data_IF_318183254120
#
_entry.id   IF_318183254120
#
_cell.length_a   1.000
_cell.length_b   1.000
_cell.length_c   1.000
_cell.angle_alpha   90.00
_cell.angle_beta   90.00
_cell.angle_gamma   90.00
#
_symmetry.space_group_name_H-M   'P 1'
#
loop_
_entity.id
_entity.type
_entity.pdbx_description
1 polymer ?
#
# COMPACT_ATOMS: atom_id res chain seq x y z
N UNK A 1 -42.62 -10.77 -9.42
CA UNK A 1 -41.42 -9.84 -9.78
C UNK A 1 -40.86 -9.16 -9.65
N UNK A 2 -41.63 -7.97 -9.02
CA UNK A 2 -41.14 -6.95 -8.53
C UNK A 2 -40.40 -7.27 -6.79
N UNK A 3 -41.56 -7.60 -5.90
CA UNK A 3 -41.12 -8.17 -4.50
C UNK A 3 -40.01 -9.14 -4.54
N UNK A 4 -39.97 -10.28 -5.73
CA UNK A 4 -39.12 -10.81 -6.01
C UNK A 4 -37.28 -10.43 -6.06
N UNK A 5 -37.23 -9.43 -6.91
CA UNK A 5 -36.67 -8.79 -6.70
C UNK A 5 -35.67 -7.66 -5.78
N UNK A 6 -36.76 -7.18 -4.73
CA UNK A 6 -36.36 -6.21 -4.11
C UNK A 6 -36.13 -7.26 -2.59
N UNK A 7 -36.59 -8.72 -2.42
CA UNK A 7 -36.01 -9.43 -1.97
C UNK A 7 -34.92 -10.06 -1.67
N UNK A 8 -34.65 -9.94 -2.79
CA UNK A 8 -32.96 -10.63 -3.73
C UNK A 8 -32.08 -9.70 -3.32
N UNK A 9 -32.36 -8.07 -3.63
CA UNK A 9 -31.35 -7.16 -3.12
C UNK A 9 -31.07 -7.17 -1.88
N UNK A 10 -32.32 -7.23 -0.90
CA UNK A 10 -31.77 -7.33 0.73
C UNK A 10 -31.08 -8.37 0.77
N UNK A 11 -31.14 -9.63 0.47
CA UNK A 11 -30.58 -10.56 1.10
C UNK A 11 -29.11 -10.63 0.48
N UNK A 12 -28.47 -10.00 -0.49
CA UNK A 12 -27.40 -9.60 -1.00
C UNK A 12 -26.73 -8.11 -0.26
N UNK A 13 -27.39 -7.44 0.13
CA UNK A 13 -26.94 -5.85 0.70
C UNK A 13 -26.58 -6.90 2.14
N UNK A 14 -27.27 -7.54 2.87
CA UNK A 14 -26.90 -8.37 4.01
C UNK A 14 -26.06 -8.98 4.22
N UNK A 15 -25.47 -9.95 3.47
CA UNK A 15 -24.35 -10.93 2.79
C UNK A 15 -23.23 -10.21 2.50
N UNK A 16 -23.31 -8.64 1.81
CA UNK A 16 -22.42 -8.20 1.54
C UNK A 16 -21.66 -6.82 2.76
N UNK A 17 -22.80 -7.04 3.69
CA UNK A 17 -22.09 -6.34 5.17
C UNK A 17 -21.98 -7.27 6.06
N UNK A 18 -22.08 -8.48 6.06
CA UNK A 18 -21.88 -9.45 6.72
C UNK A 18 -20.44 -9.93 6.36
N UNK A 19 -20.12 -10.22 4.87
CA UNK A 19 -19.05 -10.28 4.50
C UNK A 19 -17.58 -9.18 4.96
N UNK A 20 -18.18 -7.54 4.81
CA UNK A 20 -17.29 -6.75 5.07
C UNK A 20 -16.82 -6.43 6.45
N UNK A 21 -18.21 -6.91 7.52
CA UNK A 21 -18.03 -6.71 8.81
C UNK A 21 -17.06 -8.36 9.78
N UNK A 22 -16.69 -9.27 8.35
CA UNK A 22 -16.05 -10.72 8.63
C UNK A 22 -14.20 -10.44 8.20
N UNK A 23 -14.63 -9.24 7.22
CA UNK A 23 -13.19 -9.21 6.50
C UNK A 23 -12.04 -9.02 7.43
N UNK A 24 -11.30 -9.77 8.11
CA UNK A 24 -9.56 -9.37 8.20
C UNK A 24 -8.50 -9.79 7.89
N UNK A 25 -7.71 -8.74 7.66
CA UNK A 25 -6.69 -8.66 6.53
C UNK A 25 -5.88 -7.54 6.77
N UNK A 26 -3.96 -7.76 7.33
CA UNK A 26 -3.10 -7.27 6.88
C UNK A 26 -2.31 -7.64 5.88
N UNK A 27 -1.61 -6.41 5.31
CA UNK A 27 -0.34 -6.00 4.71
C UNK A 27 0.51 -5.16 4.38
N UNK A 28 2.03 -5.35 4.33
CA UNK A 28 2.66 -4.66 4.00
C UNK A 28 3.67 -5.07 3.03
N UNK A 29 4.07 -3.91 1.86
CA UNK A 29 4.90 -4.22 0.87
C UNK A 29 5.99 -2.75 0.77
N UNK A 30 6.81 -3.11 0.53
CA UNK A 30 7.86 -2.26 0.05
C UNK A 30 9.08 -2.77 -0.64
N UNK A 31 9.50 -1.43 -1.37
CA UNK A 31 10.38 -1.45 -2.58
C UNK A 31 11.04 -0.29 -1.97
N UNK A 32 12.72 -0.55 -1.54
CA UNK A 32 13.83 0.07 -1.15
C UNK A 32 14.89 0.16 -2.57
N UNK A 33 14.76 1.01 -3.41
CA UNK A 33 15.62 1.34 -4.74
C UNK A 33 16.65 2.20 -4.48
N UNK A 34 18.19 1.44 -4.09
CA UNK A 34 19.31 2.22 -4.08
C UNK A 34 20.44 2.46 -4.97
N UNK A 35 19.71 1.97 -6.31
CA UNK A 35 20.03 2.74 -7.79
C UNK A 35 19.42 3.95 -8.28
N UNK A 36 18.37 4.62 -7.53
CA UNK A 36 17.66 5.48 -7.83
C UNK A 36 17.20 6.86 -6.54
N UNK A 37 17.60 5.81 -5.32
CA UNK A 37 17.31 6.90 -4.70
C UNK A 37 15.38 6.65 -4.21
N UNK A 38 15.21 5.93 -4.38
CA UNK A 38 13.67 5.48 -4.53
C UNK A 38 13.58 4.68 -3.82
N UNK A 39 12.02 5.04 -2.68
CA UNK A 39 11.84 4.02 -1.71
C UNK A 39 10.00 4.38 -1.33
N UNK A 40 9.29 3.36 -1.77
CA UNK A 40 7.89 2.92 -2.14
C UNK A 40 7.30 2.01 -0.25
N UNK A 41 6.37 2.28 0.37
CA UNK A 41 6.08 1.48 1.12
C UNK A 41 4.60 1.34 1.08
N UNK A 42 3.81 0.21 1.82
CA UNK A 42 2.37 0.69 1.81
C UNK A 42 2.52 -0.40 2.98
N UNK A 43 1.51 -0.62 4.04
CA UNK A 43 1.11 -1.10 5.25
C UNK A 43 -0.55 -0.60 5.29
N UNK A 44 -1.62 -1.80 5.59
CA UNK A 44 -2.75 -1.62 5.66
C UNK A 44 -2.80 -2.59 6.53
N UNK A 45 -4.18 -2.38 7.45
CA UNK A 45 -4.71 -3.49 8.60
C UNK A 45 -5.91 -2.98 8.38
N UNK A 46 -6.68 -3.94 7.82
CA UNK A 46 -8.12 -3.88 8.46
C UNK A 46 -8.77 -5.51 9.52
N UNK A 47 -9.69 -4.12 9.97
CA UNK A 47 -10.24 -4.93 11.14
C UNK A 47 -11.84 -4.77 10.87
N UNK A 48 -12.44 -5.82 10.11
CA UNK A 48 -13.87 -5.48 10.07
C UNK A 48 -14.09 -4.12 9.10
N UNK A 49 -15.52 -3.36 9.53
CA UNK A 49 -15.81 -2.12 9.16
C UNK A 49 -14.56 -1.35 8.76
N UNK A 50 -13.27 -1.75 9.97
CA UNK A 50 -12.09 -0.20 10.13
C UNK A 50 -11.16 -0.73 9.60
N UNK A 51 -10.27 0.31 8.91
CA UNK A 51 -9.34 0.55 7.99
C UNK A 51 -8.42 1.51 8.52
N UNK A 52 -6.96 1.04 8.54
CA UNK A 52 -5.89 1.79 8.74
C UNK A 52 -5.29 1.62 8.21
N UNK A 53 -4.25 2.27 7.29
CA UNK A 53 -3.14 2.05 6.43
C UNK A 53 -2.27 3.00 6.19
N UNK A 54 -0.99 3.37 5.98
CA UNK A 54 -0.25 4.08 5.44
C UNK A 54 0.54 3.70 4.21
N UNK A 55 0.81 5.18 3.15
CA UNK A 55 1.95 4.69 2.09
C UNK A 55 2.90 6.09 2.60
N UNK A 56 3.96 6.01 1.94
CA UNK A 56 5.13 6.50 2.26
C UNK A 56 5.77 6.42 0.87
N UNK A 57 6.28 7.45 0.51
CA UNK A 57 7.51 7.81 -0.99
C UNK A 57 8.45 8.50 -1.10
N UNK A 58 9.72 8.10 -1.96
CA UNK A 58 10.95 9.20 -1.72
C UNK A 58 11.32 8.76 -2.74
N UNK A 59 11.92 9.95 -3.54
CA UNK A 59 12.25 10.99 -4.64
C UNK A 59 14.14 10.57 -4.37
N UNK A 60 14.68 10.94 -3.39
CA UNK A 60 15.81 11.28 -2.94
C UNK A 60 16.14 12.90 -2.44
N UNK A 61 14.69 13.39 -2.42
CA UNK A 61 14.98 14.82 -2.14
C UNK A 61 14.23 15.14 -1.19
N UNK A 62 12.72 14.03 -1.06
CA UNK A 62 11.58 14.20 -0.36
C UNK A 62 11.26 13.36 0.34
N UNK A 63 10.63 12.66 1.53
CA UNK A 63 9.92 11.53 1.84
C UNK A 63 8.48 11.80 2.14
N UNK A 64 7.65 11.37 1.45
CA UNK A 64 6.43 12.01 2.02
C UNK A 64 5.92 10.81 2.27
N UNK A 65 4.90 10.49 3.74
CA UNK A 65 4.27 9.57 4.13
C UNK A 65 2.78 10.07 4.55
N UNK A 66 1.81 9.15 4.18
CA UNK A 66 0.30 9.44 4.60
C UNK A 66 -0.25 8.66 5.20
N UNK A 67 -1.16 8.78 6.09
CA UNK A 67 -1.54 7.65 6.80
C UNK A 67 -3.43 8.28 6.80
N UNK A 68 -4.09 6.93 6.84
CA UNK A 68 -5.08 6.72 6.29
C UNK A 68 -6.14 6.44 7.03
N UNK A 69 -7.48 6.73 7.36
CA UNK A 69 -8.28 5.78 7.68
C UNK A 69 -9.52 5.45 6.93
N UNK A 70 -10.51 4.26 7.10
CA UNK A 70 -11.52 4.06 6.65
C UNK A 70 -12.47 3.71 7.81
N UNK A 71 -13.71 3.81 8.06
CA UNK A 71 -14.56 4.08 8.88
C UNK A 71 -15.98 3.99 8.31
N UNK A 72 -17.17 4.14 9.37
CA UNK A 72 -18.52 4.27 9.18
C UNK A 72 -18.49 5.81 8.44
N UNK A 73 -17.92 6.61 8.81
CA UNK A 73 -17.65 7.82 7.95
C UNK A 73 -16.71 8.15 7.07
N UNK A 74 -16.50 7.02 6.24
CA UNK A 74 -15.83 7.13 5.16
C UNK A 74 -14.09 7.08 5.11
N UNK A 75 -13.57 7.41 4.08
CA UNK A 75 -11.86 7.51 3.77
C UNK A 75 -11.91 8.71 4.07
N UNK A 76 -10.44 8.82 5.10
CA UNK A 76 -9.78 10.34 5.29
C UNK A 76 -8.91 10.31 5.28
N UNK A 77 -7.72 11.38 4.88
CA UNK A 77 -6.07 11.15 5.22
C UNK A 77 -6.27 11.85 7.01
N UNK A 78 -5.47 11.60 7.74
CA UNK A 78 -5.42 11.89 9.00
C UNK A 78 -3.89 12.48 9.69
N UNK A 79 -2.93 12.13 8.70
CA UNK A 79 -2.04 12.86 9.17
C UNK A 79 -1.24 12.66 7.58
N UNK A 80 -0.46 13.89 7.61
CA UNK A 80 0.92 13.31 6.13
C UNK A 80 2.13 14.09 7.06
N UNK A 81 2.88 13.79 6.68
CA UNK A 81 4.39 14.15 6.69
C UNK A 81 5.39 14.47 5.87
N UNK A 82 5.95 15.56 5.65
CA UNK A 82 6.55 15.83 4.58
C UNK A 82 8.14 16.03 5.26
N UNK A 83 9.55 15.01 4.50
CA UNK A 83 10.64 15.66 5.48
C UNK A 83 11.48 15.35 3.98
N UNK A 84 12.33 16.94 4.14
CA UNK A 84 13.36 16.40 3.24
C UNK A 84 14.59 15.61 3.73
N UNK A 85 15.42 14.86 2.82
CA UNK A 85 15.71 13.48 2.67
C UNK A 85 17.29 13.39 2.10
N UNK A 86 17.39 14.39 1.69
CA UNK A 86 18.76 14.24 0.78
C UNK A 86 18.54 15.50 -0.45
N UNK A 87 19.45 15.26 -1.33
CA UNK A 87 19.85 16.31 -2.69
C UNK A 87 19.72 15.23 -3.81
N UNK A 88 19.24 13.99 -3.65
CA UNK A 88 19.64 12.86 -4.24
C UNK A 88 18.01 13.24 -5.45
N UNK A 89 17.86 12.12 -6.61
CA UNK A 89 18.18 11.16 -7.31
C UNK A 89 20.03 11.01 -6.82
N UNK A 90 20.32 10.47 -6.58
CA UNK A 90 22.16 9.68 -7.09
C UNK A 90 21.88 8.08 -7.82
N UNK A 91 22.22 8.53 -9.00
CA UNK A 91 22.69 6.58 -9.87
C UNK A 91 23.66 6.70 -9.00
N UNK A 92 23.02 4.84 -8.77
CA UNK A 92 24.00 4.18 -8.53
C UNK A 92 24.16 2.76 -9.34
N UNK A 93 24.24 2.47 -10.33
CA UNK A 93 24.06 1.47 -11.11
C UNK A 93 24.96 0.17 -10.26
N UNK A 94 25.98 0.19 -9.45
CA UNK A 94 26.14 -1.02 -8.29
C UNK A 94 24.96 -0.86 -7.16
N UNK A 95 24.08 -0.14 -7.12
CA UNK A 95 22.88 -0.31 -6.09
C UNK A 95 22.23 -1.70 -6.32
N UNK A 96 21.16 -1.62 -5.40
CA UNK A 96 20.09 -2.86 -5.41
C UNK A 96 18.98 -2.21 -4.87
N UNK A 97 17.57 -2.89 -5.68
CA UNK A 97 16.19 -2.86 -5.40
C UNK A 97 16.32 -4.29 -4.19
N UNK A 98 15.87 -3.96 -3.36
CA UNK A 98 14.94 -4.63 -2.18
C UNK A 98 13.21 -4.61 -2.48
N UNK A 99 12.93 -5.72 -2.76
CA UNK A 99 11.27 -5.53 -3.02
C UNK A 99 11.34 -6.87 -1.54
N UNK A 100 9.87 -6.45 -0.52
CA UNK A 100 9.17 -7.18 0.50
C UNK A 100 7.52 -7.26 0.14
N UNK A 101 6.97 -8.60 0.09
CA UNK A 101 5.42 -7.98 0.67
C UNK A 101 5.29 -9.31 1.76
N UNK A 102 4.25 -8.81 2.50
CA UNK A 102 4.23 -9.36 3.39
C UNK A 102 2.55 -9.59 3.11
N UNK A 103 1.59 -10.71 2.87
CA UNK A 103 0.33 -10.61 3.30
C UNK A 103 -0.27 -11.69 3.67
N UNK A 104 -1.12 -11.79 4.93
CA UNK A 104 -1.99 -12.57 5.61
C UNK A 104 -0.85 -13.76 5.90
N UNK A 105 0.49 -13.73 6.60
CA UNK A 105 1.16 -14.63 7.00
C UNK A 105 2.33 -14.87 5.74
N UNK A 106 1.94 -14.89 4.59
CA UNK A 106 2.93 -15.25 3.99
C UNK A 106 3.61 -14.18 3.56
N UNK A 107 5.06 -14.49 3.22
CA UNK A 107 5.94 -13.50 2.66
C UNK A 107 6.80 -13.78 1.17
N UNK A 108 6.74 -12.94 0.49
CA UNK A 108 7.53 -13.08 -0.84
C UNK A 108 8.94 -11.73 -0.75
N UNK A 109 10.26 -12.02 -0.41
CA UNK A 109 11.29 -11.46 -0.15
C UNK A 109 12.29 -11.66 -1.87
N UNK A 110 12.74 -10.19 -2.35
CA UNK A 110 13.54 -10.93 -3.08
C UNK A 110 14.49 -9.50 -3.23
N UNK A 111 15.54 -9.53 -3.99
CA UNK A 111 16.70 -8.47 -4.61
C UNK A 111 16.84 -8.34 -5.94
N UNK A 112 17.07 -7.20 -6.36
CA UNK A 112 17.22 -6.93 -8.01
C UNK A 112 18.80 -6.26 -7.75
N UNK A 113 19.65 -6.84 -8.31
CA UNK A 113 21.24 -5.79 -8.45
C UNK A 113 20.64 -4.85 -9.32
N UNK A 114 21.71 -3.72 -9.43
CA UNK A 114 21.13 -2.16 -10.23
C UNK A 114 21.95 -2.86 -11.40
N UNK A 115 22.69 -3.77 -11.37
CA UNK A 115 23.09 -4.33 -13.08
C UNK A 115 22.70 -5.38 -13.73
N UNK A 116 21.35 -5.74 -13.25
CA UNK A 116 20.27 -6.42 -13.86
C UNK A 116 19.25 -5.41 -13.85
N UNK A 117 19.14 -4.52 -13.81
CA UNK A 117 18.24 -3.42 -13.85
C UNK A 117 17.64 -3.19 -15.68
N UNK A 118 16.64 -3.23 -16.70
CA UNK A 118 16.90 -2.19 -18.13
C UNK A 118 17.27 -0.83 -17.81
N UNK A 119 18.49 -0.75 -18.94
CA UNK A 119 18.75 1.04 -18.86
C UNK A 119 17.91 1.48 -19.15
N UNK A 120 18.15 3.21 -17.82
CA UNK A 120 17.26 3.91 -17.51
C UNK A 120 16.75 4.88 -19.53
N UNK A 121 15.43 4.66 -19.65
CA UNK A 121 14.97 5.61 -20.28
C UNK A 121 14.80 6.50 -20.29
N UNK A 122 16.40 7.91 -20.69
CA UNK A 122 16.00 8.88 -20.41
C UNK A 122 15.49 9.84 -21.65
#
# INVERSE_FOLDING_TARGET
PVEEIQTQQHFDAQKFREQAENARYSFKAAVADSVNDNTQIRQETRDGLKLRGLYSYSDGYFRRTVHYVADEHGYRVVKEENEPIGTGPRINPTGKVDVSTHVAGSSLEYTIKGENLPPSKH
#
